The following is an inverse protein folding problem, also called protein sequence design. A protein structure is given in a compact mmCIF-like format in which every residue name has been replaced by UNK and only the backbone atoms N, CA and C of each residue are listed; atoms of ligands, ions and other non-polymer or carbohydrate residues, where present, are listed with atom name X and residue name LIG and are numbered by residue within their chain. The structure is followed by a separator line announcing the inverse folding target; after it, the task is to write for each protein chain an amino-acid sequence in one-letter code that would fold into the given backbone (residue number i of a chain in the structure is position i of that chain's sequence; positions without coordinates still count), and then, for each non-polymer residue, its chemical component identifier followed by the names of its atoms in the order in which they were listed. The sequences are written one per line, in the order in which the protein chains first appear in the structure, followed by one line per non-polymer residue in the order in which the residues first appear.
data_IF_153533487106
#
_entry.id   IF_153533487106
#
_cell.length_a   1.000
_cell.length_b   1.000
_cell.length_c   1.000
_cell.angle_alpha   90.00
_cell.angle_beta   90.00
_cell.angle_gamma   90.00
#
_symmetry.space_group_name_H-M   'P 1'
#
loop_
_entity.id
_entity.type
_entity.pdbx_description
1 polymer ?
#
# COMPACT_ATOMS: atom_id res chain seq x y z
N UNK A 1 4.20 13.16 -14.80
CA UNK A 1 3.94 11.44 -14.81
C UNK A 1 3.68 11.33 -13.34
N UNK A 2 2.58 10.42 -12.78
CA UNK A 2 2.43 10.40 -11.20
C UNK A 2 2.91 9.23 -11.16
N UNK A 3 3.76 9.05 -10.15
CA UNK A 3 4.57 7.88 -9.69
C UNK A 3 3.84 7.10 -8.53
N UNK A 4 3.74 5.63 -9.07
CA UNK A 4 3.05 5.14 -7.61
C UNK A 4 3.89 3.76 -7.24
N UNK A 5 4.11 3.28 -5.68
CA UNK A 5 4.63 1.90 -5.81
C UNK A 5 3.39 1.21 -5.30
N UNK A 6 3.53 -0.22 -4.90
CA UNK A 6 3.03 -1.03 -4.29
C UNK A 6 3.55 -1.81 -3.56
N UNK A 7 3.89 -2.02 -2.23
CA UNK A 7 4.11 -2.65 -1.55
C UNK A 7 3.66 -4.10 -0.84
N UNK A 8 4.41 -5.12 -1.63
CA UNK A 8 4.16 -6.46 -0.84
C UNK A 8 4.93 -7.26 -0.59
N UNK A 9 4.74 -8.32 0.10
CA UNK A 9 5.45 -9.15 0.32
C UNK A 9 4.80 -10.98 0.14
N UNK A 10 5.57 -11.99 0.31
CA UNK A 10 5.54 -13.63 -0.24
C UNK A 10 4.03 -13.77 0.62
N UNK A 11 3.03 -14.32 0.19
CA UNK A 11 1.48 -14.70 0.73
C UNK A 11 0.71 -13.70 0.83
N UNK A 12 0.50 -12.25 -0.37
CA UNK A 12 0.37 -11.24 -0.36
C UNK A 12 -1.40 -11.94 -0.92
N UNK A 13 -2.76 -10.97 -0.76
CA UNK A 13 -3.81 -11.17 -1.25
C UNK A 13 -3.82 -10.72 -2.63
N UNK A 14 -4.39 -11.51 -3.69
CA UNK A 14 -3.73 -11.73 -5.09
C UNK A 14 -4.31 -10.90 -5.56
N UNK A 15 -6.00 -10.33 -5.14
CA UNK A 15 -6.71 -9.27 -5.66
C UNK A 15 -6.09 -7.55 -5.19
N UNK A 16 -5.43 -7.66 -4.45
CA UNK A 16 -5.21 -6.54 -3.75
C UNK A 16 -3.94 -5.92 -4.36
N UNK A 17 -2.72 -7.15 -5.26
CA UNK A 17 -1.74 -6.25 -5.94
C UNK A 17 -2.74 -6.20 -7.59
N UNK A 18 -3.20 -7.64 -8.06
CA UNK A 18 -3.65 -7.31 -9.23
C UNK A 18 -4.11 -6.25 -10.03
N UNK A 19 -5.66 -5.87 -8.92
CA UNK A 19 -6.26 -5.12 -9.11
C UNK A 19 -5.58 -3.34 -9.34
N UNK A 20 -4.77 -3.09 -8.13
CA UNK A 20 -4.06 -1.98 -7.51
C UNK A 20 -3.22 -1.90 -8.78
N UNK A 21 -2.29 -3.04 -9.05
CA UNK A 21 -1.35 -2.38 -10.53
C UNK A 21 -2.29 -2.16 -11.78
N UNK A 22 -2.97 -2.65 -12.51
CA UNK A 22 -3.73 -2.29 -13.56
C UNK A 22 -4.66 -1.29 -13.49
N UNK A 23 -5.09 -1.38 -12.12
CA UNK A 23 -6.03 0.46 -12.08
C UNK A 23 -5.27 1.52 -12.40
N UNK A 24 -4.44 1.43 -11.34
CA UNK A 24 -3.22 2.48 -11.77
C UNK A 24 -2.49 2.39 -13.14
N UNK A 25 -2.48 1.34 -13.71
CA UNK A 25 -1.55 1.63 -15.03
C UNK A 25 -2.56 2.28 -16.34
N UNK A 26 -4.07 1.89 -15.92
CA UNK A 26 -5.03 2.37 -16.51
C UNK A 26 -5.50 4.13 -16.60
N UNK A 27 -4.97 4.75 -15.30
CA UNK A 27 -5.13 5.76 -14.82
C UNK A 27 -4.15 6.35 -15.38
N UNK A 28 -2.86 5.75 -15.94
CA UNK A 28 -1.69 6.74 -16.35
C UNK A 28 -0.81 6.99 -15.24
N UNK A 29 -0.53 5.96 -14.13
CA UNK A 29 0.47 5.87 -13.12
C UNK A 29 1.73 5.35 -14.03
N UNK A 30 2.77 5.85 -13.16
CA UNK A 30 4.40 5.11 -13.80
C UNK A 30 4.13 4.20 -12.27
N UNK A 31 4.19 2.85 -12.26
CA UNK A 31 4.28 1.75 -11.35
C UNK A 31 5.17 0.81 -11.20
N UNK A 32 5.59 0.88 -9.81
CA UNK A 32 6.53 -0.01 -9.52
C UNK A 32 5.96 -0.80 -8.72
N UNK A 33 6.41 -2.06 -8.44
CA UNK A 33 6.26 -2.67 -6.96
C UNK A 33 7.37 -3.05 -6.02
N UNK A 34 7.23 -3.41 -4.95
CA UNK A 34 8.25 -3.41 -4.25
C UNK A 34 8.20 -4.68 -2.95
N UNK A 35 8.86 -5.52 -3.32
CA UNK A 35 9.12 -6.79 -2.43
C UNK A 35 10.59 -6.79 -1.86
N UNK A 36 10.08 -8.52 -1.14
CA UNK A 36 11.70 -8.34 -0.44
C UNK A 36 11.71 -10.12 -1.14
N UNK A 37 12.72 -10.48 -0.52
CA UNK A 37 13.76 -12.00 -1.05
C UNK A 37 12.20 -12.89 -0.36
N UNK A 38 12.23 -13.91 -0.77
CA UNK A 38 11.44 -15.01 -0.76
C UNK A 38 11.83 -16.58 -0.07
N UNK A 39 12.80 -16.20 0.96
CA UNK A 39 13.94 -17.44 1.15
C UNK A 39 12.97 -19.24 1.12
N UNK A 40 11.91 -18.84 1.28
CA UNK A 40 10.63 -20.36 1.18
C UNK A 40 10.92 -21.08 -0.92
N UNK A 41 11.24 -19.64 -1.72
CA UNK A 41 11.30 -20.17 -2.83
C UNK A 41 12.59 -20.29 -3.64
N UNK A 42 13.50 -19.55 -2.82
CA UNK A 42 15.06 -19.22 -2.95
C UNK A 42 14.81 -18.12 -4.94
N UNK A 43 13.34 -17.79 -5.14
CA UNK A 43 13.74 -16.77 -6.27
C UNK A 43 13.73 -15.42 -6.27
N UNK A 44 14.75 -15.11 -5.14
CA UNK A 44 14.94 -13.36 -4.79
C UNK A 44 13.95 -12.36 -4.76
N UNK A 45 13.56 -11.40 -5.02
CA UNK A 45 12.39 -10.39 -5.07
C UNK A 45 11.19 -10.87 -5.63
N UNK A 46 11.57 -12.39 -6.32
CA UNK A 46 10.27 -12.81 -6.74
C UNK A 46 9.43 -13.25 -5.50
N UNK A 47 8.08 -12.80 -5.79
CA UNK A 47 7.28 -13.30 -4.54
C UNK A 47 5.49 -13.78 -5.07
N UNK A 48 5.34 -14.57 -4.49
CA UNK A 48 3.91 -15.31 -4.93
C UNK A 48 2.60 -15.08 -4.06
N UNK A 49 1.60 -14.72 -4.27
CA UNK A 49 0.55 -14.45 -3.64
C UNK A 49 -0.07 -15.44 -2.94
N UNK A 50 -1.00 -15.56 -1.79
CA UNK A 50 -2.10 -16.91 -1.53
C UNK A 50 -2.71 -17.82 -2.19
N UNK A 51 -2.66 -17.44 -3.35
CA UNK A 51 -3.56 -18.01 -4.19
C UNK A 51 -2.65 -18.57 -5.39
N UNK A 52 -1.48 -17.79 -5.64
CA UNK A 52 -0.59 -18.31 -7.06
C UNK A 52 -0.21 -17.69 -7.83
N UNK A 53 -0.51 -16.00 -7.71
CA UNK A 53 -0.19 -14.87 -8.36
C UNK A 53 0.70 -14.63 -8.15
N UNK A 54 1.81 -14.44 -9.42
CA UNK A 54 3.28 -13.94 -9.25
C UNK A 54 3.63 -12.77 -9.47
N UNK A 55 4.73 -12.17 -8.71
CA UNK A 55 5.16 -11.05 -8.73
C UNK A 55 6.80 -11.05 -9.18
N UNK A 56 6.98 -10.69 -10.85
CA UNK A 56 6.37 -9.53 -11.55
C UNK A 56 5.12 -10.15 -12.35
N UNK A 57 3.68 -9.61 -12.58
CA UNK A 57 2.72 -10.25 -12.73
C UNK A 57 2.26 -10.55 -14.43
N UNK A 58 3.46 -10.56 -15.34
CA UNK A 58 3.61 -10.97 -16.24
C UNK A 58 4.85 -10.36 -17.14
N UNK A 59 5.09 -10.78 -18.23
CA UNK A 59 6.36 -10.45 -18.87
C UNK A 59 6.64 -9.05 -19.49
N UNK A 60 5.80 -8.58 -19.23
CA UNK A 60 5.84 -6.66 -19.88
C UNK A 60 5.65 -5.83 -18.44
N UNK A 61 5.66 -6.46 -17.14
CA UNK A 61 5.93 -6.04 -15.71
C UNK A 61 7.07 -5.47 -15.09
N UNK A 62 7.49 -4.66 -14.75
CA UNK A 62 8.80 -4.14 -14.43
C UNK A 62 8.97 -5.33 -13.93
N UNK A 63 10.12 -5.62 -13.49
CA UNK A 63 11.15 -6.41 -12.56
C UNK A 63 10.74 -6.03 -10.71
N UNK A 64 10.19 -6.20 -10.03
CA UNK A 64 10.15 -5.90 -8.65
C UNK A 64 11.23 -5.28 -7.99
N UNK A 65 11.46 -4.09 -7.03
CA UNK A 65 12.50 -3.05 -6.78
C UNK A 65 12.25 -4.06 -5.40
N UNK A 66 13.61 -3.97 -4.79
CA UNK A 66 13.61 -4.36 -3.13
C UNK A 66 14.01 -3.29 -2.44
N UNK A 67 12.89 -3.16 -1.09
CA UNK A 67 13.05 -2.56 -0.01
C UNK A 67 13.95 -1.36 -0.07
N UNK A 68 14.91 -1.73 0.49
CA UNK A 68 16.27 -0.74 -0.18
C UNK A 68 16.60 0.07 -0.81
N UNK A 69 15.88 0.23 -1.96
CA UNK A 69 15.56 1.51 -3.42
C UNK A 69 14.46 2.03 -3.28
N UNK A 70 13.59 1.68 -1.91
CA UNK A 70 12.37 3.16 -1.44
C UNK A 70 12.76 4.52 -1.27
N UNK A 71 12.43 5.11 -2.10
CA UNK A 71 12.80 6.58 -1.98
C UNK A 71 11.86 7.53 -1.90
N UNK A 72 11.49 7.93 -0.86
CA UNK A 72 10.44 8.55 -1.10
C UNK A 72 9.75 9.73 -1.42
N UNK A 73 10.88 10.49 -2.53
CA UNK A 73 10.98 11.44 -3.01
C UNK A 73 10.46 11.30 -4.49
N UNK A 74 10.53 9.84 -4.90
CA UNK A 74 10.48 9.20 -6.33
C UNK A 74 8.91 8.90 -6.72
N UNK A 75 8.10 8.70 -5.38
CA UNK A 75 6.30 8.67 -5.53
C UNK A 75 5.73 9.48 -5.12
N UNK A 76 4.56 9.62 -5.54
CA UNK A 76 3.04 10.20 -5.22
C UNK A 76 2.23 9.64 -4.32
N UNK A 77 2.59 8.57 -4.65
CA UNK A 77 1.08 7.55 -3.46
C UNK A 77 2.23 5.96 -3.41
N UNK A 78 2.03 5.74 -2.19
CA UNK A 78 2.55 3.90 -1.85
C UNK A 78 0.93 3.36 -1.17
N UNK A 79 0.89 2.34 -1.68
CA UNK A 79 -0.66 1.28 -1.71
C UNK A 79 0.20 -0.13 -0.60
N UNK A 80 -0.17 -0.22 0.00
CA UNK A 80 0.41 -1.51 1.39
C UNK A 80 -0.89 -2.07 1.15
N UNK A 81 -0.18 -3.63 0.34
CA UNK A 81 -1.43 -4.59 0.35
C UNK A 81 -1.40 -5.41 1.45
N UNK A 82 -2.70 -6.23 1.85
CA UNK A 82 -3.16 -7.04 2.49
C UNK A 82 -2.49 -8.49 2.38
N UNK A 83 -3.41 -9.60 3.18
CA UNK A 83 -3.01 -10.88 2.98
C UNK A 83 -2.36 -11.26 4.60
N UNK A 84 -2.16 -11.89 5.23
CA UNK A 84 -2.23 -11.37 6.71
C UNK A 84 -0.49 -12.04 6.56
N UNK A 85 0.13 -12.65 5.85
CA UNK A 85 1.21 -13.06 5.80
C UNK A 85 2.58 -12.00 5.28
N UNK A 86 2.33 -11.43 3.96
CA UNK A 86 3.18 -10.58 3.44
C UNK A 86 3.15 -9.39 4.11
N UNK A 87 2.09 -8.34 4.86
CA UNK A 87 1.89 -7.17 6.00
C UNK A 87 2.59 -7.39 7.44
N UNK A 88 2.41 -8.64 7.74
CA UNK A 88 3.29 -9.30 8.71
C UNK A 88 4.71 -9.07 8.59
N UNK A 89 5.20 -9.80 7.49
CA UNK A 89 6.66 -10.28 7.07
C UNK A 89 7.04 -8.14 6.90
N UNK A 90 6.01 -7.76 6.04
CA UNK A 90 7.12 -6.52 5.47
C UNK A 90 6.75 -5.46 6.72
N UNK A 91 5.75 -5.34 7.66
CA UNK A 91 5.91 -4.50 8.71
C UNK A 91 7.26 -4.62 9.62
N UNK A 92 8.06 -5.60 9.37
CA UNK A 92 8.94 -5.80 10.27
C UNK A 92 10.47 -5.26 9.81
N UNK A 93 10.29 -4.47 8.49
CA UNK A 93 11.39 -4.17 7.48
C UNK A 93 11.78 -2.29 7.55
N UNK A 94 12.96 -1.97 8.11
CA UNK A 94 13.37 -1.22 8.44
C UNK A 94 12.92 -0.16 7.49
N UNK A 95 13.50 -0.27 6.20
CA UNK A 95 13.56 0.51 5.01
C UNK A 95 12.08 0.46 4.39
N UNK A 96 11.11 -0.16 4.76
CA UNK A 96 9.82 0.26 4.78
C UNK A 96 8.70 1.30 5.67
N UNK A 97 9.55 0.82 6.86
CA UNK A 97 9.11 1.74 8.15
C UNK A 97 9.49 3.43 7.88
N UNK A 98 10.59 3.20 7.38
CA UNK A 98 11.17 4.93 7.12
C UNK A 98 10.83 5.03 5.76
N UNK A 99 10.86 4.69 4.62
CA UNK A 99 9.69 5.24 3.84
C UNK A 99 8.55 5.38 3.86
N UNK A 100 7.52 4.69 4.56
CA UNK A 100 6.23 4.93 4.57
C UNK A 100 6.09 6.05 5.67
N UNK A 101 6.88 6.60 6.83
CA UNK A 101 6.81 7.49 7.39
C UNK A 101 7.31 8.82 6.66
N UNK A 102 8.26 8.76 5.89
CA UNK A 102 8.68 9.79 4.98
C UNK A 102 7.23 10.23 3.64
N UNK A 103 6.89 9.57 3.49
CA UNK A 103 5.52 9.64 2.35
C UNK A 103 4.53 10.07 3.49
N UNK A 104 4.35 9.72 4.30
CA UNK A 104 2.96 10.45 5.13
C UNK A 104 3.90 11.95 5.55
N UNK A 105 4.79 11.86 6.16
CA UNK A 105 5.57 13.45 6.39
C UNK A 105 5.43 14.97 5.33
N UNK A 106 5.59 14.01 4.08
CA UNK A 106 5.92 14.67 3.12
C UNK A 106 4.44 15.20 2.60
N UNK A 107 3.30 14.84 3.05
CA UNK A 107 2.17 14.72 2.78
C UNK A 107 1.39 14.07 1.40
N UNK A 108 2.37 13.09 1.26
CA UNK A 108 2.07 12.07 0.09
C UNK A 108 1.38 11.01 0.12
N UNK A 109 0.20 10.14 -0.39
CA UNK A 109 -0.44 9.63 -0.34
C UNK A 109 -0.12 8.04 0.03
N UNK A 110 -0.53 7.67 1.49
CA UNK A 110 -0.49 6.53 1.75
C UNK A 110 -1.23 5.31 2.33
N UNK A 111 -2.06 4.42 1.01
CA UNK A 111 -3.10 3.90 0.99
C UNK A 111 -2.90 2.77 1.59
N UNK A 112 -3.95 2.13 2.48
CA UNK A 112 -3.74 0.50 3.27
C UNK A 112 -4.71 -0.11 2.92
N UNK A 113 -4.47 -1.01 2.26
CA UNK A 113 -5.72 -2.14 2.37
C UNK A 113 -5.62 -3.81 3.08
N UNK A 114 -6.63 -3.64 3.64
CA UNK A 114 -7.27 -5.36 4.27
C UNK A 114 -6.23 -5.31 5.83
N UNK A 115 -4.86 -6.23 5.58
CA UNK A 115 -3.94 -6.15 6.84
C UNK A 115 -3.00 -5.04 6.43
N UNK A 116 -2.73 -4.32 5.30
CA UNK A 116 -1.99 -3.05 4.92
C UNK A 116 -1.40 -2.31 5.70
N UNK A 117 -2.88 -1.92 7.02
CA UNK A 117 -2.50 -0.55 7.87
C UNK A 117 -1.62 -1.59 9.05
N UNK A 118 -1.57 -2.68 9.07
CA UNK A 118 -0.18 -2.78 10.26
C UNK A 118 1.09 -2.19 9.88
N UNK A 119 1.38 -2.25 8.82
CA UNK A 119 2.08 -1.56 8.30
C UNK A 119 2.81 -0.04 8.27
N UNK A 120 1.74 0.33 8.06
CA UNK A 120 1.35 1.97 8.74
C UNK A 120 1.29 1.99 10.28
N UNK A 121 0.78 1.07 11.08
CA UNK A 121 0.75 1.16 12.30
C UNK A 121 2.30 1.11 12.91
N UNK A 122 2.84 0.28 12.14
CA UNK A 122 4.72 0.02 12.72
C UNK A 122 5.61 1.29 11.97
N UNK A 123 5.08 1.71 10.91
CA UNK A 123 5.96 3.35 10.55
C UNK A 123 5.29 4.13 11.86
N UNK A 124 4.47 4.05 12.22
CA UNK A 124 3.88 5.25 13.73
C UNK A 124 3.11 6.17 13.05
N UNK A 125 2.40 6.09 11.94
CA UNK A 125 1.65 7.38 11.30
C UNK A 125 0.26 7.34 11.86
N UNK A 126 0.01 6.03 12.49
CA UNK A 126 -1.30 6.34 12.73
C UNK A 126 -1.93 7.09 13.69
N UNK A 127 -1.24 7.21 14.55
CA UNK A 127 -1.45 8.09 15.90
C UNK A 127 -2.75 9.53 15.85
N UNK A 128 -3.91 9.17 16.31
CA UNK A 128 -4.51 10.53 15.79
C UNK A 128 -5.60 10.71 14.37
N UNK A 129 -5.47 9.40 13.52
CA UNK A 129 -5.65 9.47 12.32
C UNK A 129 -7.02 8.57 12.30
N UNK A 130 -8.33 8.89 11.85
CA UNK A 130 -9.36 8.52 11.66
C UNK A 130 -9.40 7.24 10.25
N UNK A 131 -9.08 6.22 11.06
CA UNK A 131 -9.36 4.72 9.53
C UNK A 131 -9.98 3.97 9.83
N UNK A 132 -9.57 2.67 9.03
CA UNK A 132 -11.08 1.72 9.17
C UNK A 132 -9.49 0.18 8.67
N UNK A 133 -9.56 -0.58 9.27
CA UNK A 133 -9.01 -1.92 8.95
C UNK A 133 -9.85 -3.20 8.98
N UNK A 134 -8.99 -3.92 8.33
CA UNK A 134 -9.41 -6.04 8.92
C UNK A 134 -10.01 -5.71 10.40
N UNK A 135 -11.09 -6.53 10.42
CA UNK A 135 -11.52 -6.76 11.54
C UNK A 135 -10.74 -7.10 12.88
N UNK A 136 -9.64 -7.97 12.42
CA UNK A 136 -8.80 -8.56 13.09
C UNK A 136 -7.62 -7.57 13.34
N UNK A 137 -7.17 -6.42 13.18
CA UNK A 137 -6.91 -5.00 13.03
C UNK A 137 -6.82 -4.53 13.87
N UNK A 138 -8.77 -4.36 14.40
CA UNK A 138 -9.04 -3.49 15.04
C UNK A 138 -8.48 -3.00 16.44
N UNK A 139 -8.30 -3.85 17.33
CA UNK A 139 -7.68 -3.91 18.78
C UNK A 139 -6.09 -3.04 18.19
N UNK A 140 -5.82 -3.32 17.27
CA UNK A 140 -3.84 -2.83 17.30
C UNK A 140 -4.17 -1.26 16.64
N UNK A 141 -5.24 -1.25 15.89
CA UNK A 141 -5.58 0.26 15.35
C UNK A 141 -5.70 1.51 16.47
N UNK A 142 -6.39 0.90 17.37
CA UNK A 142 -6.97 1.70 18.42
C UNK A 142 -5.59 1.33 19.62
N UNK A 143 -5.19 1.02 19.72
CA UNK A 143 -3.39 0.84 20.06
C UNK A 143 -2.62 1.73 19.66
N UNK A 144 -2.58 1.53 18.91
CA UNK A 144 -1.74 2.80 17.92
C UNK A 144 -1.90 4.34 17.96
N UNK A 145 -3.00 4.37 18.19
CA UNK A 145 -4.07 5.52 18.81
C UNK A 145 -4.84 6.00 17.07
N UNK A 146 -5.01 5.33 16.40
CA UNK A 146 -6.10 5.44 15.58
C UNK A 146 -7.73 5.88 16.44
N UNK A 147 -8.62 6.53 15.47
CA UNK A 147 -10.10 6.26 15.46
C UNK A 147 -10.52 5.32 14.31
N UNK A 148 -10.73 4.38 15.08
CA UNK A 148 -11.02 3.36 13.92
C UNK A 148 -12.83 3.73 14.36
N UNK A 149 -13.03 3.60 12.68
CA UNK A 149 -14.21 3.64 12.02
C UNK A 149 -15.06 2.34 11.44
N UNK A 150 -16.37 2.47 11.57
CA UNK A 150 -17.12 1.28 10.70
C UNK A 150 -17.30 1.56 9.49
N UNK A 151 -16.76 2.03 8.78
CA UNK A 151 -16.97 2.24 7.45
C UNK A 151 -15.79 1.54 6.68
N UNK A 152 -16.00 0.87 5.34
CA UNK A 152 -15.34 -0.05 4.67
C UNK A 152 -14.20 0.99 4.32
N UNK A 153 -14.16 1.96 4.04
CA UNK A 153 -13.31 2.89 3.11
C UNK A 153 -13.17 4.38 4.11
N UNK A 154 -11.96 4.79 3.97
CA UNK A 154 -11.43 6.23 5.44
C UNK A 154 -10.66 6.75 4.38
N UNK A 155 -11.01 7.85 4.31
CA UNK A 155 -9.67 9.45 3.72
C UNK A 155 -10.18 9.91 5.18
N UNK A 156 -8.40 10.01 5.58
CA UNK A 156 -8.39 11.40 6.47
C UNK A 156 -6.65 11.79 6.35
N UNK A 157 -7.08 13.12 5.54
CA UNK A 157 -6.38 13.66 4.32
C UNK A 157 -5.53 12.74 3.81
N UNK A 158 -3.92 12.77 3.49
CA UNK A 158 -3.38 12.23 2.87
C UNK A 158 -3.33 10.68 3.72
N UNK A 159 -4.50 10.10 4.04
CA UNK A 159 -4.16 8.71 4.21
C UNK A 159 -5.62 7.82 4.07
N UNK A 160 -5.57 6.93 3.35
CA UNK A 160 -6.71 6.19 2.52
C UNK A 160 -6.65 4.66 3.59
N UNK A 161 -7.39 4.27 4.14
CA UNK A 161 -7.67 3.15 4.51
C UNK A 161 -9.11 1.94 4.13
N UNK A 162 -8.93 1.03 3.93
CA UNK A 162 -9.99 0.17 3.02
C UNK A 162 -10.25 -1.23 4.32
N UNK A 163 -11.13 -1.24 4.61
CA UNK A 163 -10.98 -2.61 5.45
C UNK A 163 -11.28 -4.11 4.87
N UNK A 164 -11.28 -4.36 3.81
CA UNK A 164 -11.66 -5.61 2.76
C UNK A 164 -11.40 -5.37 1.89
N UNK A 165 -10.69 -6.72 1.09
CA UNK A 165 -10.01 -6.88 0.02
C UNK A 165 -11.65 -7.03 -0.78
N UNK A 166 -12.47 -7.04 -0.71
CA UNK A 166 -13.92 -7.41 -1.68
C UNK A 166 -14.26 -5.71 -1.66
N UNK A 167 -13.59 -4.96 -1.34
CA UNK A 167 -13.89 -3.22 -1.63
C UNK A 167 -12.33 -3.02 -2.29
N UNK A 168 -11.48 -3.54 -2.82
CA UNK A 168 -10.45 -3.06 -3.75
C UNK A 168 -10.78 -2.09 -4.63
N UNK A 169 -12.27 -2.32 -5.41
CA UNK A 169 -12.44 -1.66 -6.75
C UNK A 169 -12.56 0.02 -5.74
N UNK A 170 -13.91 -0.12 -5.07
CA UNK A 170 -14.19 1.38 -4.73
C UNK A 170 -12.94 2.22 -3.48
N UNK A 171 -12.06 1.39 -3.24
CA UNK A 171 -11.02 1.99 -2.44
C UNK A 171 -10.10 2.60 -3.56
N UNK A 172 -9.73 1.88 -4.56
CA UNK A 172 -8.41 2.20 -5.77
C UNK A 172 -9.33 3.20 -6.50
N UNK A 173 -10.26 3.43 -6.47
CA UNK A 173 -11.12 4.81 -7.20
C UNK A 173 -10.76 5.99 -6.40
N UNK A 174 -11.05 5.74 -4.94
CA UNK A 174 -11.00 6.77 -4.30
C UNK A 174 -9.31 7.25 -4.23
N UNK A 175 -8.67 6.14 -3.97
CA UNK A 175 -7.38 6.35 -4.19
C UNK A 175 -7.03 7.25 -5.27
N UNK A 176 -7.17 6.84 -6.33
CA UNK A 176 -7.14 7.89 -7.58
C UNK A 176 -7.64 9.20 -7.96
N UNK A 177 -8.89 9.27 -7.55
CA UNK A 177 -9.62 10.40 -7.32
C UNK A 177 -8.90 11.70 -6.31
N UNK A 178 -8.09 11.00 -5.27
CA UNK A 178 -7.59 11.81 -4.37
C UNK A 178 -5.92 12.22 -5.05
N UNK A 179 -5.64 11.37 -5.82
CA UNK A 179 -3.88 11.89 -6.22
C UNK A 179 -4.29 12.64 -6.94
N UNK A 180 -5.31 12.42 -8.33
CA UNK A 180 -5.88 13.57 -9.32
C UNK A 180 -6.63 14.93 -8.55
N UNK A 181 -7.24 15.29 -7.51
CA UNK A 181 -7.60 16.39 -6.96
C UNK A 181 -6.52 16.80 -6.55
N UNK A 182 -5.17 16.35 -5.64
CA UNK A 182 -4.14 16.89 -4.92
C UNK A 182 -3.57 17.64 -6.54
N UNK A 183 -2.93 16.87 -7.43
CA UNK A 183 -2.62 17.13 -8.59
C UNK A 183 -3.05 17.89 -9.39
N UNK A 184 -4.29 18.76 -9.31
CA UNK A 184 -4.92 20.03 -9.84
C UNK A 184 -4.55 21.09 -8.63
N UNK A 185 -4.56 20.89 -7.67
CA UNK A 185 -4.60 21.78 -6.80
C UNK A 185 -2.56 22.51 -6.66
N UNK A 186 -2.06 21.83 -7.19
CA UNK A 186 -0.49 22.04 -6.95
C UNK A 186 -0.24 22.68 -8.19
N UNK A 187 -1.26 22.62 -9.54
CA UNK A 187 -0.73 23.80 -10.56
C UNK A 187 -0.91 25.02 -10.54
N UNK A 188 -0.49 26.36 -10.05
CA UNK A 188 -0.65 27.47 -10.11
C UNK A 188 -1.75 27.83 -11.57
N UNK A 189 -2.15 28.85 -11.00
CA UNK A 189 -3.37 29.33 -12.00
C UNK A 189 -2.39 30.39 -13.36
#
# INVERSE_FOLDING_TARGET
MTHAVIITGPGFQDQDVIYTYYRLKEAGFDVDIATKEDPATGNGIHVTGRYGVPVPLDKTAREPIPFGELAAEKYDLVVLTGGYEAPDRVRQERAVKEFVWAMDHAGKIVAGLCHGPWIMISAGIMRNRRACAYVGLRDDMINAGADVSDATIVVDDNIVTCSYYGEVGAFMKTVVTLVEERSRSEVPA
#
